data_IF_589790420798
#
_entry.id   IF_589790420798
#
_cell.length_a   1.000
_cell.length_b   1.000
_cell.length_c   1.000
_cell.angle_alpha   90.00
_cell.angle_beta   90.00
_cell.angle_gamma   90.00
#
_symmetry.space_group_name_H-M   'P 1'
#
loop_
_entity.id
_entity.type
_entity.pdbx_description
1 polymer ?
#
# COMPACT_ATOMS: atom_id res chain seq x y z
N UNK A 1 27.14 52.56 28.14
CA UNK A 1 25.36 52.61 28.95
C UNK A 1 24.99 51.22 28.39
N UNK A 2 25.11 49.80 29.22
CA UNK A 2 24.18 49.46 30.36
C UNK A 2 22.77 48.91 29.62
N UNK A 3 23.41 47.90 29.48
CA UNK A 3 22.99 46.61 29.75
C UNK A 3 21.56 46.03 30.96
N UNK A 4 20.69 45.47 30.65
CA UNK A 4 20.00 44.50 31.44
C UNK A 4 18.97 43.64 30.81
N UNK A 5 20.11 42.32 31.53
CA UNK A 5 19.15 41.23 30.67
C UNK A 5 18.22 40.96 32.27
N UNK A 6 16.95 40.05 32.50
CA UNK A 6 16.96 39.84 33.71
C UNK A 6 16.85 38.02 33.57
N UNK A 7 17.88 37.94 34.52
CA UNK A 7 18.24 36.76 34.66
C UNK A 7 16.80 34.91 35.11
N UNK A 8 17.65 33.99 35.16
CA UNK A 8 17.07 33.19 35.98
C UNK A 8 15.36 33.00 36.72
N UNK A 9 14.92 31.80 36.12
CA UNK A 9 13.66 31.22 37.51
C UNK A 9 14.25 29.73 37.09
N UNK A 10 15.40 28.16 37.39
CA UNK A 10 15.41 27.12 37.79
C UNK A 10 14.56 27.01 38.65
N UNK A 11 13.33 26.08 38.15
CA UNK A 11 12.46 24.93 39.22
C UNK A 11 13.02 23.95 38.63
N UNK A 12 13.70 23.05 39.30
CA UNK A 12 13.97 21.61 39.83
C UNK A 12 12.97 21.12 40.80
N UNK A 13 11.89 20.01 39.70
CA UNK A 13 11.55 19.35 41.20
C UNK A 13 11.37 17.81 40.32
N UNK A 14 11.93 16.72 41.55
CA UNK A 14 12.51 15.62 41.32
C UNK A 14 11.15 14.71 41.50
N UNK A 15 11.59 13.38 41.27
CA UNK A 15 11.03 12.39 42.08
C UNK A 15 9.64 11.87 41.30
N UNK A 16 9.32 10.96 41.01
CA UNK A 16 9.72 9.50 41.67
C UNK A 16 9.31 7.88 40.60
N UNK A 17 10.50 7.11 40.90
CA UNK A 17 10.52 5.62 40.21
C UNK A 17 9.30 4.65 40.77
N UNK A 18 8.69 4.18 40.02
CA UNK A 18 7.94 3.03 40.97
C UNK A 18 8.43 2.46 39.51
N UNK A 19 8.97 0.95 40.15
CA UNK A 19 9.65 -0.06 39.86
C UNK A 19 8.27 -0.91 40.69
N UNK A 20 7.48 -2.35 39.52
CA UNK A 20 6.92 -3.11 40.24
C UNK A 20 6.91 -4.24 39.36
N UNK A 21 8.31 -4.85 39.50
CA UNK A 21 8.17 -6.54 39.00
C UNK A 21 7.37 -6.99 40.17
N UNK A 22 6.89 -8.42 39.23
CA UNK A 22 5.99 -8.91 39.99
C UNK A 22 6.54 -10.75 39.14
N UNK A 23 7.64 -11.57 39.55
CA UNK A 23 7.84 -12.35 39.07
C UNK A 23 7.55 -13.52 39.78
N UNK A 24 6.43 -14.31 38.88
CA UNK A 24 5.89 -15.88 39.16
C UNK A 24 6.94 -16.77 38.46
N UNK A 25 7.29 -17.56 39.53
CA UNK A 25 7.87 -18.95 38.98
C UNK A 25 6.83 -19.87 38.97
N UNK A 26 6.97 -20.56 38.04
CA UNK A 26 5.74 -22.21 37.87
C UNK A 26 6.72 -23.35 37.12
N UNK A 27 6.99 -24.27 37.87
CA UNK A 27 7.89 -25.35 37.33
C UNK A 27 7.31 -26.36 37.20
N UNK A 28 7.72 -27.12 36.07
CA UNK A 28 7.29 -29.06 35.93
C UNK A 28 6.25 -29.34 35.52
N UNK A 29 5.98 -30.27 34.93
CA UNK A 29 6.15 -31.25 34.31
C UNK A 29 6.01 -32.19 32.99
N UNK A 30 7.32 -32.55 32.58
CA UNK A 30 7.96 -33.62 31.37
C UNK A 30 6.45 -34.89 30.88
N UNK A 31 6.24 -34.36 29.53
CA UNK A 31 6.13 -35.58 28.80
C UNK A 31 6.94 -35.89 27.86
N UNK A 32 7.89 -37.09 27.47
CA UNK A 32 8.38 -37.31 26.21
C UNK A 32 7.36 -38.46 25.45
N UNK A 33 7.04 -37.74 24.56
CA UNK A 33 6.99 -38.83 23.77
C UNK A 33 7.66 -39.48 22.78
N UNK A 34 8.59 -40.46 22.74
CA UNK A 34 9.56 -40.89 22.56
C UNK A 34 8.77 -41.99 20.90
N UNK A 35 9.82 -41.73 19.97
CA UNK A 35 9.97 -43.36 18.86
C UNK A 35 8.51 -43.25 18.08
N UNK A 36 8.82 -42.76 16.39
CA UNK A 36 9.34 -44.54 15.63
C UNK A 36 9.57 -43.68 13.97
N UNK A 37 10.88 -43.75 14.34
CA UNK A 37 11.12 -44.11 12.61
C UNK A 37 11.32 -45.06 11.89
N UNK A 38 10.73 -45.51 10.92
CA UNK A 38 10.32 -46.50 10.39
C UNK A 38 11.15 -46.73 9.08
N UNK A 39 12.36 -46.86 8.58
CA UNK A 39 12.85 -47.83 7.22
C UNK A 39 12.55 -49.20 7.19
N UNK A 40 12.05 -49.61 6.54
CA UNK A 40 12.39 -50.64 5.69
C UNK A 40 12.31 -51.04 4.26
N UNK A 41 13.55 -51.34 3.27
CA UNK A 41 14.67 -51.76 3.46
C UNK A 41 14.79 -52.23 1.95
N UNK A 42 16.22 -51.94 1.90
CA UNK A 42 16.98 -52.25 0.42
C UNK A 42 16.95 -53.89 0.60
N UNK A 43 16.44 -54.63 -1.03
CA UNK A 43 17.59 -55.53 -1.52
C UNK A 43 16.73 -55.76 -2.99
N UNK A 44 17.54 -56.48 -3.79
CA UNK A 44 17.61 -55.66 -5.00
C UNK A 44 16.62 -56.43 -6.80
N UNK A 45 16.30 -55.78 -7.68
CA UNK A 45 16.62 -56.23 -8.85
C UNK A 45 15.15 -56.88 -9.33
N UNK A 46 14.82 -56.17 -10.08
CA UNK A 46 14.68 -56.25 -11.57
C UNK A 46 13.52 -55.66 -12.46
N UNK A 47 14.14 -54.94 -13.22
CA UNK A 47 13.55 -54.00 -14.36
C UNK A 47 12.38 -53.71 -14.97
N UNK A 48 11.66 -52.37 -14.71
CA UNK A 48 11.08 -51.80 -15.80
C UNK A 48 11.25 -49.92 -15.46
N UNK A 49 11.96 -49.54 -16.18
CA UNK A 49 11.67 -48.21 -16.70
C UNK A 49 10.51 -47.78 -16.78
N UNK A 50 9.78 -47.34 -16.03
CA UNK A 50 8.52 -46.21 -16.15
C UNK A 50 8.77 -44.98 -15.64
N UNK A 51 8.93 -44.03 -17.07
CA UNK A 51 9.04 -42.61 -17.09
C UNK A 51 7.72 -42.18 -16.55
N UNK A 52 7.58 -41.78 -14.98
CA UNK A 52 6.17 -41.04 -14.49
C UNK A 52 6.11 -39.65 -14.96
N UNK A 53 5.76 -39.34 -16.32
CA UNK A 53 5.16 -38.39 -16.52
C UNK A 53 4.10 -37.52 -15.19
N UNK A 54 4.72 -37.35 -14.12
CA UNK A 54 3.58 -36.22 -13.34
C UNK A 54 2.88 -35.30 -14.57
N UNK A 55 1.46 -35.15 -14.49
CA UNK A 55 0.37 -34.37 -14.80
C UNK A 55 0.46 -33.16 -14.24
N UNK A 56 0.57 -32.33 -15.02
CA UNK A 56 0.79 -30.70 -14.36
C UNK A 56 -0.32 -30.34 -13.33
N UNK A 57 -0.47 -30.32 -12.30
CA UNK A 57 -1.22 -30.16 -10.96
C UNK A 57 -2.24 -29.22 -11.78
N UNK A 58 -3.40 -29.98 -11.75
CA UNK A 58 -4.60 -29.26 -12.10
C UNK A 58 -5.02 -27.96 -10.65
N UNK A 59 -4.99 -26.54 -11.57
CA UNK A 59 -5.32 -25.82 -11.22
C UNK A 59 -6.61 -26.25 -10.34
N UNK A 60 -7.06 -25.41 -9.22
CA UNK A 60 -8.39 -25.39 -8.68
C UNK A 60 -8.85 -24.55 -9.70
N UNK A 61 -10.45 -24.38 -10.04
CA UNK A 61 -11.08 -23.97 -10.45
C UNK A 61 -11.67 -22.96 -9.31
N UNK A 62 -11.46 -22.08 -9.46
CA UNK A 62 -11.60 -20.53 -8.30
C UNK A 62 -13.14 -20.53 -7.91
N UNK A 63 -13.91 -20.71 -7.36
CA UNK A 63 -15.49 -20.67 -7.44
C UNK A 63 -15.53 -19.55 -7.60
N UNK A 64 -16.34 -19.04 -9.04
CA UNK A 64 -17.01 -17.72 -9.21
C UNK A 64 -17.63 -16.89 -7.70
N UNK A 65 -16.71 -16.09 -6.95
CA UNK A 65 -17.79 -15.51 -5.94
C UNK A 65 -17.90 -14.43 -6.40
N UNK A 66 -19.53 -14.14 -6.72
CA UNK A 66 -20.17 -13.31 -7.19
C UNK A 66 -20.29 -12.09 -5.69
N UNK A 67 -18.99 -10.82 -6.72
CA UNK A 67 -19.21 -10.10 -5.01
C UNK A 67 -20.50 -9.30 -5.00
N UNK A 68 -20.39 -9.17 -3.33
CA UNK A 68 -21.76 -8.71 -2.85
C UNK A 68 -22.51 -7.55 -3.65
N UNK A 69 -23.17 -7.14 -4.05
CA UNK A 69 -23.90 -6.04 -4.38
C UNK A 69 -23.59 -4.75 -3.57
N UNK A 70 -23.37 -3.86 -3.95
CA UNK A 70 -22.94 -2.83 -3.23
C UNK A 70 -24.13 -2.22 -2.66
N UNK A 71 -23.83 -1.56 -1.33
CA UNK A 71 -25.26 -1.26 -1.21
C UNK A 71 -25.68 -0.05 -1.69
N UNK A 72 -27.22 -0.13 -1.53
CA UNK A 72 -27.75 1.34 -2.30
C UNK A 72 -27.92 2.51 -1.54
N UNK A 73 -27.46 3.53 -2.73
CA UNK A 73 -27.26 4.63 -2.25
C UNK A 73 -28.55 5.64 -1.37
N UNK A 74 -27.83 6.44 -0.36
CA UNK A 74 -29.40 7.33 -0.25
C UNK A 74 -29.92 8.36 -0.72
N UNK A 75 -30.69 8.72 -0.66
CA UNK A 75 -31.25 9.78 -1.65
C UNK A 75 -30.91 10.86 -1.59
N UNK A 76 -30.20 11.06 -0.71
CA UNK A 76 -29.59 12.62 -0.10
C UNK A 76 -28.48 12.61 -0.32
N UNK A 77 -27.58 11.45 -1.17
CA UNK A 77 -26.04 11.49 -1.57
C UNK A 77 -26.22 12.54 -2.31
N UNK A 78 -24.93 13.59 -2.28
CA UNK A 78 -24.38 14.74 -3.09
C UNK A 78 -23.94 14.37 -4.73
N UNK A 79 -24.58 14.82 -5.48
CA UNK A 79 -24.68 14.65 -6.68
C UNK A 79 -23.26 14.67 -7.74
N UNK A 80 -22.91 13.39 -8.16
CA UNK A 80 -21.88 13.04 -8.89
C UNK A 80 -22.09 13.21 -10.57
N UNK A 81 -21.80 14.20 -11.16
CA UNK A 81 -22.09 14.57 -12.85
C UNK A 81 -21.54 13.05 -13.39
N UNK A 82 -22.55 12.57 -14.66
CA UNK A 82 -22.20 11.71 -15.30
C UNK A 82 -21.03 11.42 -16.03
N UNK A 83 -20.26 10.53 -16.21
CA UNK A 83 -19.27 10.03 -17.02
C UNK A 83 -19.50 9.82 -18.38
N UNK A 84 -19.45 10.37 -19.40
CA UNK A 84 -19.93 9.46 -20.75
C UNK A 84 -19.29 8.58 -20.82
N UNK A 85 -19.58 7.09 -21.43
CA UNK A 85 -18.74 5.70 -21.37
C UNK A 85 -18.37 5.42 -19.90
N UNK A 86 -18.39 5.69 -19.04
CA UNK A 86 -18.41 4.73 -17.83
C UNK A 86 -19.33 5.14 -17.06
N UNK A 87 -20.62 4.35 -17.13
CA UNK A 87 -21.88 4.82 -16.35
C UNK A 87 -22.23 4.63 -14.66
N UNK A 88 -20.71 3.67 -14.44
CA UNK A 88 -20.45 2.92 -13.13
C UNK A 88 -19.67 4.30 -12.23
N UNK A 89 -19.14 4.79 -12.90
CA UNK A 89 -18.13 6.18 -12.21
C UNK A 89 -19.06 6.91 -11.38
N UNK A 90 -20.03 7.46 -11.47
CA UNK A 90 -20.53 8.30 -11.00
C UNK A 90 -20.97 7.84 -9.42
N UNK A 91 -21.76 6.51 -9.88
CA UNK A 91 -22.29 5.75 -8.29
C UNK A 91 -20.73 5.51 -7.43
N UNK A 92 -19.70 4.99 -7.82
CA UNK A 92 -18.95 4.64 -6.92
C UNK A 92 -18.09 5.74 -6.21
N UNK A 93 -18.01 6.93 -7.22
CA UNK A 93 -17.61 8.01 -6.23
C UNK A 93 -18.63 8.81 -5.76
N UNK A 94 -20.29 8.27 -5.65
CA UNK A 94 -21.30 8.80 -5.03
C UNK A 94 -21.29 8.43 -2.94
N UNK A 95 -20.84 7.03 -3.60
CA UNK A 95 -20.66 6.78 -2.38
C UNK A 95 -19.36 7.06 -1.03
N UNK A 96 -18.21 7.06 -1.69
CA UNK A 96 -17.55 7.97 -1.21
C UNK A 96 -17.76 9.52 -0.99
N UNK A 97 -18.61 9.57 -1.98
CA UNK A 97 -19.09 11.81 -1.60
C UNK A 97 -19.99 11.78 -0.69
N UNK A 98 -20.74 10.77 0.01
CA UNK A 98 -21.31 10.30 1.13
C UNK A 98 -20.25 10.60 2.17
N UNK A 99 -19.20 9.61 2.42
CA UNK A 99 -18.67 9.31 3.17
C UNK A 99 -17.89 10.66 3.17
N UNK A 100 -17.43 11.53 2.64
CA UNK A 100 -17.29 12.94 2.70
C UNK A 100 -17.82 13.83 3.70
N UNK A 101 -18.80 13.44 3.62
CA UNK A 101 -19.97 14.55 4.65
C UNK A 101 -20.13 13.96 5.76
N UNK A 102 -20.23 12.17 6.32
CA UNK A 102 -20.37 11.87 7.30
C UNK A 102 -19.44 11.93 8.11
N UNK A 103 -18.30 11.05 7.33
CA UNK A 103 -17.13 10.44 8.56
C UNK A 103 -16.23 11.70 8.74
N UNK A 104 -15.63 11.15 9.86
CA UNK A 104 -13.85 11.58 9.84
C UNK A 104 -13.39 11.56 9.05
N UNK A 105 -12.03 12.64 8.97
CA UNK A 105 -10.79 12.49 8.17
C UNK A 105 -10.09 11.02 8.62
N UNK A 106 -10.13 10.83 9.71
CA UNK A 106 -9.76 9.39 10.19
C UNK A 106 -10.29 8.18 9.92
N UNK A 107 -11.56 8.22 9.78
CA UNK A 107 -12.29 7.15 9.03
C UNK A 107 -12.13 6.84 7.60
N UNK A 108 -11.68 8.49 7.04
CA UNK A 108 -11.27 8.17 5.46
C UNK A 108 -10.16 8.20 5.04
N UNK A 109 -9.32 8.03 5.73
CA UNK A 109 -7.84 7.51 6.04
C UNK A 109 -7.87 5.81 6.12
N UNK A 110 -8.88 5.18 6.40
CA UNK A 110 -9.28 4.05 7.14
C UNK A 110 -9.65 3.14 5.43
N UNK A 111 -10.53 4.28 5.12
CA UNK A 111 -11.30 3.48 3.72
C UNK A 111 -10.71 3.61 2.51
N UNK A 112 -9.70 4.81 2.42
CA UNK A 112 -8.87 5.70 1.35
C UNK A 112 -7.56 4.99 1.73
N UNK A 113 -7.25 3.77 2.16
CA UNK A 113 -5.95 3.02 2.50
C UNK A 113 -5.16 2.86 1.39
N UNK A 114 -5.60 2.94 0.28
CA UNK A 114 -4.44 2.83 -0.97
C UNK A 114 -3.83 4.40 -0.87
N UNK A 115 -4.32 5.70 -0.26
CA UNK A 115 -3.75 6.92 -0.38
C UNK A 115 -2.74 7.07 0.64
N UNK A 116 -2.07 7.89 0.79
CA UNK A 116 -0.77 8.54 1.89
C UNK A 116 -2.08 9.10 3.38
N UNK A 117 -1.95 8.63 4.36
CA UNK A 117 -2.87 9.23 5.42
C UNK A 117 -3.00 10.69 5.10
N UNK A 118 -1.68 11.41 5.44
CA UNK A 118 -1.68 12.68 5.33
C UNK A 118 -2.02 13.81 4.02
N UNK A 119 -2.23 12.63 2.58
CA UNK A 119 -2.06 13.09 1.40
C UNK A 119 -4.36 13.18 1.83
N UNK A 120 -4.90 12.19 2.42
CA UNK A 120 -6.26 12.10 2.45
C UNK A 120 -6.35 13.42 3.43
N UNK A 121 -5.74 13.32 4.35
CA UNK A 121 -6.41 14.83 5.39
C UNK A 121 -6.09 16.14 4.61
N UNK A 122 -4.97 16.60 3.74
CA UNK A 122 -5.04 17.57 3.40
C UNK A 122 -6.19 17.41 2.42
N UNK A 123 -6.53 16.44 1.26
CA UNK A 123 -7.38 16.80 -0.17
C UNK A 123 -8.43 16.74 0.42
N UNK A 124 -9.00 16.28 1.80
CA UNK A 124 -10.39 16.27 2.24
C UNK A 124 -11.06 17.01 3.23
N UNK A 125 -9.99 18.15 3.53
CA UNK A 125 -9.80 18.80 4.88
C UNK A 125 -10.98 19.78 4.26
N UNK A 126 -11.36 19.98 2.91
CA UNK A 126 -12.59 20.62 3.00
C UNK A 126 -13.50 20.26 1.82
N UNK A 127 -14.58 19.40 2.11
CA UNK A 127 -14.94 19.30 1.66
C UNK A 127 -15.93 19.80 0.34
N UNK A 128 -16.18 20.93 1.14
CA UNK A 128 -16.99 21.74 -0.28
C UNK A 128 -16.88 22.05 -1.91
N UNK A 129 -15.28 22.98 -2.09
CA UNK A 129 -15.16 22.60 -3.20
C UNK A 129 -14.36 21.18 -4.39
N UNK A 130 -14.26 20.00 -3.50
CA UNK A 130 -14.52 19.42 -4.13
C UNK A 130 -16.10 18.15 -4.46
N UNK A 131 -16.93 18.03 -3.48
CA UNK A 131 -17.84 18.10 -4.23
C UNK A 131 -18.72 19.04 -5.45
N UNK A 132 -18.20 20.41 -5.22
CA UNK A 132 -18.95 21.22 -6.29
C UNK A 132 -18.04 21.32 -7.46
N UNK A 133 -17.01 20.25 -7.50
CA UNK A 133 -16.28 19.89 -8.49
C UNK A 133 -16.98 18.15 -9.15
N UNK A 134 -17.38 17.79 -8.28
CA UNK A 134 -18.20 16.31 -8.81
C UNK A 134 -19.31 16.53 -9.24
N UNK A 135 -20.24 17.53 -8.78
CA UNK A 135 -21.49 18.16 -9.49
C UNK A 135 -21.45 18.31 -10.64
N UNK A 136 -20.23 19.10 -11.72
CA UNK A 136 -20.16 18.82 -12.77
C UNK A 136 -20.20 17.56 -13.57
N UNK A 137 -20.18 17.64 -14.63
CA UNK A 137 -20.10 16.28 -15.93
C UNK A 137 -18.68 16.10 -16.09
N UNK A 138 -18.08 14.32 -15.83
CA UNK A 138 -16.99 14.13 -15.63
C UNK A 138 -17.01 13.76 -17.25
N UNK A 139 -15.43 13.76 -17.45
CA UNK A 139 -14.85 13.38 -18.59
C UNK A 139 -13.84 12.06 -18.36
N UNK A 140 -13.35 11.28 -19.71
CA UNK A 140 -12.68 10.08 -19.23
C UNK A 140 -11.31 10.01 -19.94
N UNK A 141 -10.24 9.81 -19.86
CA UNK A 141 -8.91 9.67 -20.97
C UNK A 141 -8.60 8.41 -20.21
N UNK A 142 -7.97 7.87 -21.09
CA UNK A 142 -7.67 5.91 -20.85
C UNK A 142 -7.77 5.86 -19.60
N UNK A 143 -7.28 5.91 -19.24
CA UNK A 143 -7.15 5.00 -16.99
C UNK A 143 -7.82 6.23 -16.59
N UNK A 144 -7.89 7.40 -16.65
CA UNK A 144 -7.98 8.61 -16.03
C UNK A 144 -9.74 9.21 -15.46
N UNK A 145 -10.79 9.25 -14.97
CA UNK A 145 -11.54 9.64 -14.83
C UNK A 145 -11.41 10.93 -14.26
N UNK A 146 -12.43 11.98 -14.43
CA UNK A 146 -12.09 13.76 -14.01
C UNK A 146 -12.77 14.38 -14.07
N UNK A 147 -13.39 15.08 -12.69
CA UNK A 147 -14.58 16.24 -12.68
C UNK A 147 -14.10 17.54 -12.03
N UNK A 148 -14.29 18.42 -12.51
CA UNK A 148 -13.63 20.05 -13.12
C UNK A 148 -14.79 21.08 -12.18
N UNK A 149 -14.15 22.01 -11.29
CA UNK A 149 -14.66 23.47 -11.45
C UNK A 149 -13.87 24.27 -11.92
N UNK A 150 -14.16 25.24 -11.48
CA UNK A 150 -13.58 26.87 -11.23
C UNK A 150 -11.62 26.85 -10.66
N UNK A 151 -12.14 25.93 -9.66
CA UNK A 151 -11.06 25.89 -8.39
C UNK A 151 -10.66 25.08 -7.92
N UNK A 152 -11.01 23.75 -8.68
CA UNK A 152 -10.73 22.39 -8.27
C UNK A 152 -10.73 20.98 -9.54
N UNK A 153 -9.66 20.16 -9.34
CA UNK A 153 -9.89 19.05 -10.26
C UNK A 153 -10.10 17.66 -9.17
N UNK A 154 -10.87 16.88 -9.64
CA UNK A 154 -10.98 15.47 -8.96
C UNK A 154 -10.87 14.53 -10.18
N UNK A 155 -9.85 13.23 -9.66
CA UNK A 155 -9.60 12.81 -10.82
C UNK A 155 -10.01 10.94 -9.81
N UNK A 156 -10.03 9.91 -10.36
CA UNK A 156 -10.06 8.44 -9.73
C UNK A 156 -9.47 7.72 -11.03
N UNK A 157 -8.50 6.75 -10.66
CA UNK A 157 -8.52 6.16 -12.01
C UNK A 157 -9.58 4.87 -11.77
N UNK A 158 -9.75 4.90 -13.33
CA UNK A 158 -10.78 3.82 -14.10
C UNK A 158 -11.00 2.05 -13.02
N UNK A 159 -9.64 1.54 -12.66
CA UNK A 159 -9.72 0.34 -12.28
C UNK A 159 -10.27 0.37 -10.53
N UNK A 160 -10.06 1.70 -10.02
CA UNK A 160 -10.96 2.02 -8.70
C UNK A 160 -12.56 1.86 -8.85
N UNK A 161 -13.11 2.17 -9.95
CA UNK A 161 -14.51 2.33 -9.99
C UNK A 161 -15.19 1.05 -10.04
N UNK A 162 -14.19 -0.19 -10.61
CA UNK A 162 -15.15 -1.40 -10.98
C UNK A 162 -15.16 -1.88 -9.56
N UNK A 163 -14.12 -1.56 -8.37
CA UNK A 163 -14.65 -2.13 -7.24
C UNK A 163 -16.24 -1.33 -6.42
N UNK A 164 -16.88 -0.58 -7.20
CA UNK A 164 -18.23 0.09 -6.63
C UNK A 164 -17.33 0.98 -5.77
N UNK A 165 -16.77 1.42 -5.26
CA UNK A 165 -16.13 2.55 -4.33
C UNK A 165 -14.92 3.36 -4.35
N UNK A 166 -14.60 4.47 -4.75
CA UNK A 166 -14.15 5.00 -5.56
C UNK A 166 -12.82 5.95 -4.43
N UNK A 167 -11.66 6.32 -4.06
CA UNK A 167 -11.54 7.16 -3.27
C UNK A 167 -10.52 8.54 -4.23
N UNK A 168 -11.07 9.29 -4.56
CA UNK A 168 -10.50 10.31 -5.73
C UNK A 168 -9.05 11.20 -4.73
N UNK A 169 -8.10 11.83 -5.78
CA UNK A 169 -7.30 12.57 -5.92
C UNK A 169 -8.17 13.80 -5.80
N UNK A 170 -7.49 15.00 -5.66
CA UNK A 170 -8.07 16.57 -5.31
C UNK A 170 -7.23 17.18 -5.53
N UNK A 171 -6.73 17.93 -6.35
CA UNK A 171 -5.82 18.72 -7.05
C UNK A 171 -6.45 20.30 -7.10
N UNK A 172 -6.00 21.60 -6.86
CA UNK A 172 -5.92 23.09 -7.28
C UNK A 172 -6.18 22.62 -8.80
N UNK A 173 -7.22 23.57 -9.34
CA UNK A 173 -7.54 23.98 -10.79
C UNK A 173 -6.08 24.52 -11.65
N UNK A 174 -6.14 23.71 -12.62
CA UNK A 174 -4.36 23.94 -13.47
C UNK A 174 -3.47 23.26 -13.12
N UNK A 175 -3.43 22.63 -11.52
CA UNK A 175 -2.36 21.78 -11.54
C UNK A 175 -2.20 20.39 -12.19
N UNK A 176 -1.38 19.91 -12.31
CA UNK A 176 -1.14 18.55 -13.48
C UNK A 176 -0.89 17.64 -12.21
N UNK A 177 -2.42 16.45 -12.64
CA UNK A 177 -2.84 14.95 -11.62
C UNK A 177 -1.32 14.48 -11.52
N UNK A 178 -0.45 13.82 -10.39
CA UNK A 178 0.11 13.58 -10.23
C UNK A 178 0.77 12.78 -8.66
N UNK A 179 1.72 12.06 -8.69
CA UNK A 179 1.96 11.28 -7.55
C UNK A 179 3.28 12.10 -7.10
N UNK A 180 3.12 12.04 -5.51
CA UNK A 180 4.40 12.45 -4.97
C UNK A 180 5.09 11.36 -4.09
N UNK A 181 6.32 12.12 -3.75
CA UNK A 181 6.95 11.49 -2.55
C UNK A 181 6.61 10.74 -1.22
N UNK A 182 5.10 11.38 -0.70
CA UNK A 182 4.09 10.71 -0.20
C UNK A 182 3.68 9.53 -0.72
N UNK A 183 3.50 9.38 -1.83
CA UNK A 183 2.68 8.36 -2.79
C UNK A 183 3.99 7.08 -2.51
N UNK A 184 5.04 7.74 -3.12
CA UNK A 184 6.16 6.86 -2.87
C UNK A 184 6.43 6.22 -1.75
N UNK A 185 6.80 6.98 -0.41
CA UNK A 185 6.69 6.09 0.27
C UNK A 185 5.34 5.34 1.07
N UNK A 186 4.27 5.59 0.85
CA UNK A 186 2.96 4.68 1.29
C UNK A 186 3.05 3.44 0.48
N UNK A 187 4.15 3.64 -0.85
CA UNK A 187 3.72 2.66 -1.80
C UNK A 187 4.74 1.43 -0.78
N UNK A 188 5.95 1.63 -0.40
CA UNK A 188 6.68 0.79 0.27
C UNK A 188 6.14 0.22 1.80
N UNK A 189 5.31 1.03 2.50
CA UNK A 189 4.73 0.68 3.48
C UNK A 189 3.44 -0.11 3.40
N UNK A 190 2.98 0.35 2.22
CA UNK A 190 1.90 -1.43 1.71
C UNK A 190 2.89 -2.25 1.71
N UNK A 191 3.66 -2.62 0.75
CA UNK A 191 4.42 -3.52 0.36
C UNK A 191 4.98 -4.39 1.67
N UNK A 192 5.92 -3.30 2.38
CA UNK A 192 6.59 -4.04 4.02
C UNK A 192 5.08 -4.21 4.57
N UNK A 193 4.37 -3.79 4.67
CA UNK A 193 2.83 -4.16 5.60
C UNK A 193 2.06 -5.74 5.17
N UNK A 194 2.12 -5.93 4.12
CA UNK A 194 1.83 -6.97 3.36
C UNK A 194 3.14 -8.30 3.76
N UNK A 195 4.18 -7.95 3.77
CA UNK A 195 5.35 -8.73 3.92
C UNK A 195 5.36 -9.52 5.28
N UNK A 196 5.12 -8.37 6.21
CA UNK A 196 5.13 -8.51 7.34
C UNK A 196 3.31 -9.35 8.24
N UNK A 197 2.62 -9.77 7.19
CA UNK A 197 1.66 -9.87 7.79
C UNK A 197 0.61 -9.04 8.22
N UNK A 198 0.50 -8.00 8.35
CA UNK A 198 -0.16 -6.50 8.56
C UNK A 198 -0.33 -5.50 7.54
N UNK A 199 -1.22 -6.44 6.31
CA UNK A 199 -1.85 -5.36 4.92
C UNK A 199 -3.10 -4.00 6.09
N UNK A 200 -2.29 -3.14 5.34
CA UNK A 200 -3.31 -1.94 5.58
C UNK A 200 -5.19 -1.83 5.23
N UNK A 201 -5.02 -2.84 4.58
CA UNK A 201 -6.49 -4.10 4.24
C UNK A 201 -6.37 -4.89 3.93
N UNK A 202 -7.46 -5.99 4.54
CA UNK A 202 -7.84 -7.29 3.83
C UNK A 202 -7.35 -7.27 2.69
N UNK A 203 -8.00 -6.57 1.26
CA UNK A 203 -8.03 -6.42 -0.23
C UNK A 203 -6.74 -5.94 -0.30
N UNK A 204 -5.79 -5.67 0.20
CA UNK A 204 -4.63 -5.32 -0.06
C UNK A 204 -3.33 -6.64 -0.64
N UNK A 205 -3.35 -6.57 -1.90
CA UNK A 205 -2.99 -7.74 -2.29
C UNK A 205 -2.87 -7.49 -3.62
N UNK A 206 -1.36 -8.00 -4.09
CA UNK A 206 -0.54 -7.75 -5.47
C UNK A 206 -1.36 -7.78 -6.62
N UNK A 207 -2.66 -8.86 -6.85
CA UNK A 207 -3.21 -9.25 -7.86
C UNK A 207 -4.39 -8.35 -8.16
N UNK A 208 -4.68 -7.67 -6.96
CA UNK A 208 -5.74 -6.23 -7.28
C UNK A 208 -5.29 -5.32 -6.94
N UNK A 209 -3.87 -5.03 -6.19
CA UNK A 209 -3.66 -3.49 -6.08
C UNK A 209 -1.94 -3.62 -6.38
N UNK A 210 -1.53 -3.89 -7.28
CA UNK A 210 0.21 -4.42 -8.04
C UNK A 210 1.20 -3.38 -7.07
N UNK A 211 2.39 -3.61 -6.73
CA UNK A 211 2.90 -2.53 -5.59
C UNK A 211 4.67 -2.92 -6.61
N UNK A 212 4.27 -3.87 -7.10
CA UNK A 212 5.91 -4.52 -7.88
C UNK A 212 5.48 -4.04 -9.24
N UNK A 213 6.54 -3.43 -10.33
CA UNK A 213 6.64 -3.04 -10.98
C UNK A 213 6.44 -3.97 -12.38
N UNK A 214 5.92 -4.84 -13.11
CA UNK A 214 5.88 -5.66 -14.20
C UNK A 214 7.43 -5.93 -14.77
N UNK A 215 7.47 -6.79 -14.63
CA UNK A 215 8.63 -7.38 -15.66
C UNK A 215 9.06 -7.21 -17.29
N UNK A 216 7.50 -7.28 -17.71
CA UNK A 216 7.33 -6.80 -19.30
C UNK A 216 6.48 -5.90 -19.23
N UNK A 217 6.53 -4.95 -20.29
CA UNK A 217 7.29 -4.59 -21.08
C UNK A 217 8.54 -4.50 -20.28
N UNK A 218 9.86 -4.31 -20.91
CA UNK A 218 10.95 -3.59 -20.19
C UNK A 218 11.11 -2.32 -20.21
N UNK A 219 11.00 -1.66 -19.34
CA UNK A 219 10.70 -0.21 -19.10
C UNK A 219 11.76 0.58 -17.83
N UNK A 220 12.60 -0.33 -17.33
CA UNK A 220 13.15 -0.07 -16.16
C UNK A 220 14.82 0.28 -16.50
N UNK A 221 14.56 1.80 -16.00
CA UNK A 221 16.33 2.27 -16.16
C UNK A 221 16.39 3.44 -15.39
N UNK A 222 16.13 3.00 -14.05
CA UNK A 222 16.67 4.75 -12.93
C UNK A 222 17.89 4.89 -13.33
N UNK A 223 19.16 4.71 -13.94
CA UNK A 223 20.31 5.17 -14.28
C UNK A 223 20.38 5.68 -15.70
N UNK A 224 19.28 5.64 -16.11
CA UNK A 224 18.79 6.10 -17.67
C UNK A 224 19.66 6.12 -18.26
N UNK A 225 20.17 4.80 -18.49
CA UNK A 225 21.53 4.74 -19.50
C UNK A 225 21.19 4.38 -21.35
N UNK A 226 18.93 4.48 -21.29
CA UNK A 226 18.79 4.08 -22.48
C UNK A 226 18.50 3.07 -23.21
N UNK A 227 18.63 2.27 -21.94
CA UNK A 227 18.50 0.68 -22.13
C UNK A 227 17.74 -0.20 -21.07
N UNK A 228 16.26 -0.06 -21.23
CA UNK A 228 15.40 0.01 -20.34
C UNK A 228 15.28 -1.84 -20.23
N UNK A 229 15.81 -2.53 -18.79
CA UNK A 229 15.47 -3.80 -18.46
C UNK A 229 14.16 -4.03 -17.54
N UNK A 230 14.17 -5.60 -17.64
CA UNK A 230 12.93 -5.73 -16.47
C UNK A 230 13.35 -5.55 -15.16
N UNK A 231 12.18 -4.95 -14.65
CA UNK A 231 12.25 -4.47 -12.95
C UNK A 231 12.63 -5.91 -12.02
N UNK A 232 14.00 -5.23 -11.37
CA UNK A 232 14.79 -6.17 -10.91
C UNK A 232 13.91 -7.08 -10.09
N UNK A 233 12.76 -6.38 -9.21
CA UNK A 233 12.10 -7.03 -7.77
C UNK A 233 11.07 -7.86 -8.67
N UNK A 234 10.74 -7.84 -9.85
CA UNK A 234 9.70 -8.72 -10.67
C UNK A 234 9.93 -9.86 -10.84
N UNK A 235 11.35 -10.56 -11.00
CA UNK A 235 12.18 -11.40 -11.27
C UNK A 235 12.65 -12.47 -10.09
N UNK A 236 12.30 -11.40 -8.91
CA UNK A 236 12.90 -11.95 -7.71
C UNK A 236 12.58 -11.37 -6.48
N UNK A 237 10.66 -11.62 -6.56
CA UNK A 237 9.91 -11.15 -5.57
C UNK A 237 10.69 -11.78 -3.72
N UNK A 238 10.83 -12.99 -4.02
CA UNK A 238 11.40 -13.24 -2.56
C UNK A 238 12.98 -12.53 -1.81
N UNK A 239 13.08 -11.44 -2.45
CA UNK A 239 14.42 -10.69 -2.00
C UNK A 239 14.38 -10.16 -0.79
N UNK A 240 13.11 -10.02 0.28
CA UNK A 240 12.62 -9.37 1.34
C UNK A 240 12.31 -10.91 2.08
N UNK A 241 12.03 -12.00 1.47
CA UNK A 241 11.76 -13.35 2.46
C UNK A 241 12.31 -13.01 3.94
N UNK A 242 11.56 -13.26 4.87
CA UNK A 242 12.41 -13.29 6.49
C UNK A 242 12.17 -12.17 6.59
N UNK A 243 11.89 -10.68 5.99
CA UNK A 243 11.20 -9.76 7.17
C UNK A 243 10.13 -9.73 8.20
N UNK A 244 10.44 -9.22 9.25
CA UNK A 244 9.69 -9.73 10.54
C UNK A 244 8.69 -8.54 11.07
N UNK A 245 9.49 -6.95 10.59
CA UNK A 245 9.63 -5.61 10.91
C UNK A 245 9.90 -4.72 10.45
N UNK A 246 9.41 -3.45 10.13
CA UNK A 246 9.94 -2.07 10.00
C UNK A 246 9.70 -1.03 10.69
N UNK A 247 10.48 0.01 10.46
CA UNK A 247 9.85 1.09 11.10
C UNK A 247 9.25 2.05 10.20
N UNK A 248 7.67 1.91 10.66
CA UNK A 248 7.37 2.79 9.81
C UNK A 248 7.20 4.25 9.73
N UNK A 249 7.66 4.85 10.93
CA UNK A 249 8.19 6.31 11.30
C UNK A 249 9.27 6.60 10.52
N UNK A 250 10.02 5.92 10.15
CA UNK A 250 11.48 5.58 9.29
C UNK A 250 11.66 5.94 7.98
N UNK A 251 10.50 5.50 7.31
CA UNK A 251 10.32 5.87 5.94
C UNK A 251 10.93 7.17 5.85
N UNK A 252 11.66 7.32 4.45
CA UNK A 252 12.41 8.63 4.14
C UNK A 252 12.62 7.91 2.54
N UNK A 253 12.50 9.29 1.90
CA UNK A 253 12.40 9.16 0.37
C UNK A 253 13.59 10.53 -0.13
N UNK A 254 13.61 10.17 -1.23
CA UNK A 254 14.70 11.35 -2.49
C UNK A 254 13.84 10.99 -3.55
N UNK A 255 13.42 11.98 -4.18
CA UNK A 255 13.75 12.25 -6.18
C UNK A 255 14.79 11.64 -6.64
N UNK A 256 14.82 10.62 -7.51
CA UNK A 256 15.53 10.66 -8.40
C UNK A 256 15.24 11.43 -9.97
N UNK A 257 16.35 10.96 -10.74
CA UNK A 257 15.51 11.22 -12.28
C UNK A 257 14.51 10.54 -13.07
N UNK A 258 13.92 11.20 -13.59
CA UNK A 258 13.07 10.68 -14.50
C UNK A 258 11.97 9.73 -14.03
N UNK A 259 11.07 10.57 -13.29
CA UNK A 259 9.94 9.99 -12.61
C UNK A 259 10.25 8.68 -11.25
N UNK A 260 11.68 8.47 -11.18
CA UNK A 260 11.94 7.51 -9.82
C UNK A 260 12.46 8.06 -8.72
N UNK A 261 12.11 7.50 -7.26
CA UNK A 261 12.33 8.11 -6.60
C UNK A 261 12.74 6.66 -5.52
N UNK A 262 14.28 7.16 -4.70
CA UNK A 262 14.29 5.87 -3.42
C UNK A 262 13.92 6.14 -2.32
N UNK A 263 13.40 5.19 -1.98
CA UNK A 263 12.85 5.12 -0.58
C UNK A 263 13.63 4.28 0.27
N UNK A 264 13.71 4.87 1.43
CA UNK A 264 14.84 4.12 2.13
C UNK A 264 13.88 3.85 3.42
N UNK A 265 14.32 3.05 4.21
CA UNK A 265 13.37 2.42 5.44
C UNK A 265 14.24 1.32 6.22
N UNK A 266 14.28 1.44 7.64
CA UNK A 266 15.20 0.10 8.79
C UNK A 266 14.22 -1.23 8.69
N UNK A 267 14.84 -2.02 8.34
CA UNK A 267 13.59 -3.52 8.25
C UNK A 267 14.41 -4.38 9.28
N UNK A 268 13.48 -5.32 9.84
CA UNK A 268 14.12 -5.94 10.90
C UNK A 268 14.10 -7.58 10.46
N UNK A 269 14.78 -8.93 10.10
CA UNK A 269 14.74 -9.83 9.54
C UNK A 269 14.78 -10.84 10.50
N UNK A 270 13.96 -12.19 10.36
CA UNK A 270 13.87 -13.10 11.20
C UNK A 270 14.98 -13.71 12.44
N UNK A 271 16.10 -12.95 12.27
CA UNK A 271 17.42 -13.34 13.52
C UNK A 271 17.48 -12.35 13.86
N UNK A 272 16.34 -11.04 14.08
CA UNK A 272 16.54 -9.51 15.01
C UNK A 272 17.76 -8.74 14.28
N UNK A 273 17.92 -8.98 13.59
CA UNK A 273 18.77 -7.80 13.08
C UNK A 273 18.31 -6.25 12.02
N UNK A 274 18.33 -5.35 12.15
CA UNK A 274 17.94 -4.10 11.86
C UNK A 274 18.88 -3.59 10.61
N UNK A 275 18.69 -3.49 9.10
CA UNK A 275 19.45 -2.95 8.38
C UNK A 275 18.29 -1.87 7.77
N UNK A 276 18.37 -0.67 7.04
CA UNK A 276 18.27 0.07 6.26
C UNK A 276 18.13 -0.77 4.91
N UNK A 277 16.98 -0.46 4.04
CA UNK A 277 16.58 -1.22 2.73
C UNK A 277 16.38 -0.06 2.02
N UNK A 278 16.93 0.30 0.82
CA UNK A 278 16.39 1.34 -0.49
C UNK A 278 15.62 0.43 -1.55
N UNK A 279 14.70 0.37 -1.60
CA UNK A 279 13.48 0.73 -2.43
C UNK A 279 13.81 1.69 -3.35
N UNK A 280 13.82 1.13 -4.72
CA UNK A 280 13.60 2.18 -6.19
C UNK A 280 12.01 1.84 -6.44
N UNK A 281 11.70 2.84 -6.58
CA UNK A 281 10.17 2.94 -6.91
C UNK A 281 10.43 3.77 -8.62
N UNK A 282 9.17 3.30 -9.24
CA UNK A 282 9.00 4.51 -10.82
C UNK A 282 7.78 4.49 -10.65
N UNK A 283 7.38 5.96 -10.90
CA UNK A 283 5.94 6.61 -11.19
C UNK A 283 5.74 5.61 -12.60
N UNK A 284 3.96 5.63 -12.29
CA UNK A 284 3.52 5.18 -13.56
C UNK A 284 2.07 5.98 -13.72
N UNK A 285 1.05 5.03 -14.39
CA UNK A 285 -0.12 5.75 -14.87
C UNK A 285 -1.06 5.33 -13.50
N UNK A 286 -0.83 4.70 -12.53
CA UNK A 286 -1.74 3.75 -11.06
C UNK A 286 -0.95 4.17 -10.35
N UNK A 287 -0.11 5.02 -10.04
CA UNK A 287 0.81 5.28 -8.90
C UNK A 287 2.34 5.00 -8.84
N UNK A 288 2.88 4.68 -7.94
CA UNK A 288 4.30 4.32 -7.78
C UNK A 288 4.35 2.79 -7.98
N UNK A 289 5.34 1.90 -8.46
CA UNK A 289 5.71 0.22 -8.37
C UNK A 289 6.96 0.37 -7.96
N UNK A 290 7.73 -0.23 -7.33
CA UNK A 290 8.74 -0.94 -6.75
C UNK A 290 9.45 -1.67 -8.02
N UNK A 291 10.57 -1.61 -8.35
CA UNK A 291 11.22 -2.39 -9.56
C UNK A 291 12.42 -2.61 -8.72
N UNK A 292 13.01 -2.28 -7.92
CA UNK A 292 14.37 -3.20 -6.71
C UNK A 292 14.58 -2.70 -5.52
N UNK A 293 15.07 -3.52 -5.13
CA UNK A 293 15.62 -3.30 -3.13
C UNK A 293 17.30 -3.70 -2.87
N UNK A 294 17.26 -3.02 -2.58
CA UNK A 294 19.13 -2.96 -2.38
C UNK A 294 19.37 -2.84 -0.86
N UNK A 295 20.25 -3.27 -0.21
CA UNK A 295 20.75 -2.82 0.98
C UNK A 295 21.21 -1.32 1.31
#
# INVERSE_FOLDING_TARGET
MDRAEPESQDIRRSARAVLVAAAIAGAAVLAACDSASGIPGDDPADGSSVTATTPPAAIPAQPSTTTPAAPPLPADAPPVGAVPGVPEAASAVQRWAVDLENKTISQLQTTCWTLPPLTVADMYADPQPVLAALAQPGAVTDDVITWRSAGTTVTVDRAAVASGYACPRVFPAGAEPGYDDADARHTVRRYLARLTGQPLDPSDQEGTHPLICTANPAAWDPQGTGNPIPAPLANNPGRLTGTTAFADQQISSQALRAGYVSVQVPVTNSSGVTQTKTFTLREGTDGYCIGDVSP
#
